data_IF_198764301268
#
_entry.id   IF_198764301268
#
_cell.length_a   1.000
_cell.length_b   1.000
_cell.length_c   1.000
_cell.angle_alpha   90.00
_cell.angle_beta   90.00
_cell.angle_gamma   90.00
#
_symmetry.space_group_name_H-M   'P 1'
#
loop_
_entity.id
_entity.type
_entity.pdbx_description
1 polymer ?
#
# COMPACT_ATOMS: atom_id res chain seq x y z
N UNK A 1 10.37 29.67 -32.91
CA UNK A 1 9.98 30.94 -31.79
C UNK A 1 8.49 30.51 -31.66
N UNK A 2 7.91 30.34 -30.08
CA UNK A 2 7.22 30.05 -30.37
C UNK A 2 5.77 31.21 -30.46
N UNK A 3 4.62 30.65 -30.62
CA UNK A 3 3.49 31.31 -31.21
C UNK A 3 2.61 32.17 -29.72
N UNK A 4 2.22 32.73 -29.88
CA UNK A 4 1.32 33.93 -28.81
C UNK A 4 0.13 33.11 -28.70
N UNK A 5 -0.34 32.09 -29.34
CA UNK A 5 -1.80 31.18 -28.60
C UNK A 5 -0.95 30.36 -27.90
N UNK A 6 0.72 29.10 -27.65
CA UNK A 6 1.38 28.54 -27.17
C UNK A 6 1.59 28.92 -25.68
N UNK A 7 1.92 30.33 -25.81
CA UNK A 7 2.50 31.17 -24.93
C UNK A 7 1.29 31.78 -23.56
N UNK A 8 0.09 31.79 -24.13
CA UNK A 8 -1.28 32.01 -23.58
C UNK A 8 -1.74 30.70 -22.73
N UNK A 9 -1.54 29.85 -23.42
CA UNK A 9 -1.63 28.27 -23.20
C UNK A 9 -1.17 27.98 -22.19
N UNK A 10 0.37 28.37 -21.90
CA UNK A 10 1.48 27.76 -20.91
C UNK A 10 0.76 29.17 -19.94
N UNK A 11 1.01 30.04 -20.21
CA UNK A 11 0.35 31.42 -18.73
C UNK A 11 -0.67 30.65 -18.47
N UNK A 12 -1.65 29.88 -18.65
CA UNK A 12 -2.86 29.84 -18.32
C UNK A 12 -2.62 28.32 -17.22
N UNK A 13 -1.73 27.73 -17.27
CA UNK A 13 -1.68 26.41 -17.28
C UNK A 13 -0.33 26.48 -15.59
N UNK A 14 0.77 27.35 -15.97
CA UNK A 14 1.96 27.88 -14.69
C UNK A 14 1.87 29.16 -14.73
N UNK A 15 1.12 29.94 -14.41
CA UNK A 15 1.29 31.33 -14.11
C UNK A 15 2.72 31.87 -14.08
N UNK A 16 3.45 31.16 -12.88
CA UNK A 16 4.73 31.31 -12.52
C UNK A 16 5.83 30.97 -13.29
N UNK A 17 5.74 30.49 -14.35
CA UNK A 17 6.77 29.65 -15.30
C UNK A 17 8.09 30.82 -15.30
N UNK A 18 8.99 30.59 -14.85
CA UNK A 18 10.31 31.63 -15.17
C UNK A 18 11.42 30.69 -16.05
N UNK A 19 10.51 30.58 -17.01
CA UNK A 19 11.59 30.21 -18.42
C UNK A 19 12.13 31.26 -18.97
N UNK A 20 13.28 31.33 -19.59
CA UNK A 20 13.97 32.25 -20.52
C UNK A 20 12.79 32.83 -22.07
N UNK A 21 12.19 31.20 -22.52
CA UNK A 21 11.58 31.71 -23.85
C UNK A 21 10.52 32.46 -23.67
N UNK A 22 10.02 32.13 -22.61
CA UNK A 22 8.80 32.67 -22.42
C UNK A 22 8.84 34.29 -21.35
N UNK A 23 10.00 34.78 -20.88
CA UNK A 23 10.10 36.11 -20.71
C UNK A 23 10.79 36.80 -21.58
N UNK A 24 11.51 36.30 -22.89
CA UNK A 24 12.03 36.91 -23.64
C UNK A 24 11.16 36.81 -24.67
N UNK A 25 9.87 36.32 -25.01
CA UNK A 25 8.31 36.47 -25.90
C UNK A 25 7.54 37.64 -24.84
N UNK A 26 7.54 37.83 -23.69
CA UNK A 26 6.37 38.69 -23.24
C UNK A 26 7.30 40.33 -23.22
N UNK A 27 8.43 40.18 -22.94
CA UNK A 27 9.52 41.54 -23.58
C UNK A 27 9.16 41.89 -24.77
N UNK A 28 8.71 41.06 -25.58
CA UNK A 28 8.70 41.58 -27.23
C UNK A 28 6.97 41.72 -27.44
N UNK A 29 5.89 40.88 -26.82
CA UNK A 29 4.78 40.64 -27.06
C UNK A 29 4.00 41.75 -25.94
N UNK A 30 3.54 42.68 -26.56
CA UNK A 30 2.83 43.53 -25.24
C UNK A 30 1.61 42.82 -24.98
N UNK A 31 1.08 42.36 -26.04
CA UNK A 31 -0.69 41.56 -25.64
C UNK A 31 -0.63 40.62 -24.94
N UNK A 32 0.75 39.80 -24.69
CA UNK A 32 0.85 38.50 -24.19
C UNK A 32 1.06 39.06 -22.33
N UNK A 33 2.14 40.07 -22.40
CA UNK A 33 2.33 40.68 -21.06
C UNK A 33 1.06 41.29 -20.46
N UNK A 34 0.33 41.93 -21.26
CA UNK A 34 -1.01 42.37 -20.82
C UNK A 34 -2.27 41.26 -20.75
N UNK A 35 -2.10 40.20 -20.77
CA UNK A 35 -2.51 38.83 -20.27
C UNK A 35 -2.16 38.41 -19.64
N UNK A 36 -0.70 38.24 -19.11
CA UNK A 36 -0.08 37.70 -18.04
C UNK A 36 -0.40 38.03 -16.54
N UNK A 37 -0.74 39.93 -16.74
CA UNK A 37 -0.94 40.87 -15.60
C UNK A 37 -2.62 40.93 -15.26
N UNK A 38 -3.46 40.53 -16.20
CA UNK A 38 -4.87 40.08 -15.52
C UNK A 38 -5.26 38.93 -15.09
N UNK A 39 -4.43 38.11 -15.57
CA UNK A 39 -4.47 36.55 -15.20
C UNK A 39 -3.99 36.60 -13.12
N UNK A 40 -2.78 37.22 -13.37
CA UNK A 40 -2.08 37.52 -12.11
C UNK A 40 -3.27 38.29 -10.98
N UNK A 41 -3.59 39.64 -11.98
CA UNK A 41 -4.86 39.93 -10.32
C UNK A 41 -6.10 39.35 -10.06
N UNK A 42 -6.11 38.38 -10.91
CA UNK A 42 -7.36 37.36 -10.88
C UNK A 42 -7.21 36.61 -10.09
N UNK A 43 -5.91 35.67 -9.88
CA UNK A 43 -5.34 34.92 -9.25
C UNK A 43 -5.01 35.74 -7.87
N UNK A 44 -4.71 36.99 -7.54
CA UNK A 44 -4.95 37.24 -6.41
C UNK A 44 -5.99 37.48 -5.64
N UNK A 45 -7.10 38.19 -6.20
CA UNK A 45 -8.01 38.53 -5.57
C UNK A 45 -9.05 36.74 -5.79
N UNK A 46 -8.81 35.80 -6.28
CA UNK A 46 -9.09 34.45 -5.67
C UNK A 46 -8.65 33.43 -4.79
N UNK A 47 -7.45 34.18 -4.25
CA UNK A 47 -6.53 33.75 -3.41
C UNK A 47 -7.24 34.29 -2.44
N UNK A 48 -7.20 35.73 -1.81
CA UNK A 48 -7.83 36.24 -0.96
C UNK A 48 -9.19 36.32 -0.78
N UNK A 49 -10.17 35.45 -1.39
CA UNK A 49 -11.40 35.22 -1.53
C UNK A 49 -11.66 33.41 -0.98
N UNK A 50 -10.23 32.72 -1.06
CA UNK A 50 -10.20 31.38 -0.96
C UNK A 50 -9.64 31.61 0.83
N UNK A 51 -10.24 32.16 1.50
CA UNK A 51 -9.76 32.17 3.14
C UNK A 51 -9.89 30.55 3.32
N UNK A 52 -8.69 30.37 3.50
CA UNK A 52 -7.96 29.07 4.11
C UNK A 52 -7.92 29.32 5.32
N UNK A 53 -8.63 29.68 6.71
CA UNK A 53 -8.29 29.48 8.02
C UNK A 53 -7.10 28.96 8.09
N UNK A 54 -5.65 29.67 8.15
CA UNK A 54 -4.68 28.41 8.17
C UNK A 54 -4.34 28.07 9.72
N UNK A 55 -4.50 26.54 9.96
CA UNK A 55 -4.36 25.49 11.15
C UNK A 55 -3.15 26.70 12.06
N UNK A 56 -3.73 27.12 13.09
CA UNK A 56 -2.60 27.76 14.17
C UNK A 56 -1.44 26.85 14.19
N UNK A 57 -1.32 25.77 14.77
CA UNK A 57 -0.89 24.33 14.51
C UNK A 57 0.78 24.72 13.44
N UNK A 58 0.38 24.98 11.85
CA UNK A 58 1.01 24.72 10.60
C UNK A 58 1.90 26.19 11.06
N UNK A 59 0.76 27.26 11.41
CA UNK A 59 1.18 28.77 10.94
C UNK A 59 2.94 28.66 11.94
N UNK A 60 2.33 28.33 13.40
CA UNK A 60 3.73 27.91 14.40
C UNK A 60 4.61 27.20 14.30
N UNK A 61 4.33 26.31 13.44
CA UNK A 61 6.05 25.03 13.06
C UNK A 61 6.64 26.06 12.10
N UNK A 62 6.02 27.32 10.86
CA UNK A 62 6.38 27.22 10.07
C UNK A 62 7.32 28.54 10.47
N UNK A 63 6.31 29.74 11.77
CA UNK A 63 7.27 30.30 11.92
C UNK A 63 8.86 30.00 12.83
N UNK A 64 8.46 28.30 13.70
CA UNK A 64 9.49 28.06 14.09
C UNK A 64 10.98 27.81 13.61
N UNK A 65 10.36 27.25 12.33
CA UNK A 65 11.53 26.80 10.80
C UNK A 65 12.40 28.11 10.15
N UNK A 66 11.46 28.98 9.95
CA UNK A 66 11.95 30.10 9.74
C UNK A 66 12.82 31.13 10.84
N UNK A 67 12.45 30.89 12.18
CA UNK A 67 13.99 31.31 13.03
C UNK A 67 14.91 30.58 13.41
N UNK A 68 14.67 29.49 12.71
CA UNK A 68 15.49 28.50 12.87
C UNK A 68 15.95 27.48 11.60
N UNK A 69 16.61 27.92 10.69
CA UNK A 69 16.67 27.41 9.12
C UNK A 69 17.38 26.05 9.02
N UNK A 70 18.59 25.93 10.52
CA UNK A 70 19.27 24.60 10.60
C UNK A 70 18.55 23.41 11.02
N UNK A 71 16.80 23.44 11.14
CA UNK A 71 16.19 22.26 11.05
C UNK A 71 15.86 22.17 9.87
N UNK A 72 15.98 23.00 8.71
CA UNK A 72 16.34 22.20 7.09
C UNK A 72 17.15 21.57 7.33
N UNK A 73 18.40 22.04 7.43
CA UNK A 73 19.83 21.02 7.40
C UNK A 73 19.89 19.80 7.82
N UNK A 74 18.78 19.81 8.96
CA UNK A 74 18.78 18.15 9.41
C UNK A 74 17.28 17.51 9.53
N UNK A 75 16.69 16.89 8.67
CA UNK A 75 15.45 16.76 7.83
C UNK A 75 15.03 15.36 9.37
N UNK A 76 15.65 15.53 10.37
CA UNK A 76 15.23 14.45 11.60
C UNK A 76 13.87 15.19 12.40
N UNK A 77 13.72 16.79 12.30
CA UNK A 77 12.86 17.01 13.35
C UNK A 77 11.38 17.24 12.52
N UNK A 78 10.70 16.80 11.15
CA UNK A 78 9.63 17.08 10.59
C UNK A 78 8.83 15.57 10.35
N UNK A 79 9.61 14.37 10.73
CA UNK A 79 8.51 13.31 10.85
C UNK A 79 7.87 13.34 12.15
N UNK A 80 6.38 13.94 11.71
CA UNK A 80 5.21 12.77 12.22
C UNK A 80 5.59 11.58 12.80
N UNK A 81 5.58 11.09 13.73
CA UNK A 81 6.17 9.92 14.59
C UNK A 81 5.18 8.67 13.45
N UNK A 82 6.10 8.28 13.06
CA UNK A 82 5.56 7.20 12.02
C UNK A 82 5.85 5.67 12.98
N UNK A 83 4.42 5.36 13.26
CA UNK A 83 4.15 4.51 14.19
C UNK A 83 5.06 3.21 13.81
N UNK A 84 5.89 3.36 15.39
CA UNK A 84 7.11 2.31 15.78
C UNK A 84 6.64 1.13 14.46
N UNK A 85 7.28 0.56 13.62
CA UNK A 85 7.06 -0.69 13.24
C UNK A 85 6.82 -2.13 13.97
N UNK A 86 6.95 -2.08 14.81
CA UNK A 86 6.60 -2.88 16.08
C UNK A 86 5.05 -2.79 16.07
N UNK A 87 4.58 -1.79 16.22
CA UNK A 87 3.22 -1.96 16.64
C UNK A 87 2.31 -2.08 15.73
N UNK A 88 2.54 -1.67 14.31
CA UNK A 88 2.57 -2.32 13.32
C UNK A 88 1.80 -4.22 13.15
N UNK A 89 3.55 -4.33 13.46
CA UNK A 89 3.52 -6.08 13.42
C UNK A 89 2.52 -6.28 14.23
N UNK A 90 2.53 -5.96 15.73
CA UNK A 90 1.69 -6.58 16.58
C UNK A 90 0.19 -6.31 16.21
N UNK A 91 -0.51 -5.49 15.91
CA UNK A 91 -1.76 -5.45 15.32
C UNK A 91 -1.65 -6.57 14.42
N UNK A 92 -1.13 -6.42 13.12
CA UNK A 92 -1.01 -7.77 12.38
C UNK A 92 -1.29 -9.38 12.91
N UNK A 93 -0.60 -9.16 13.49
CA UNK A 93 -0.38 -10.81 14.10
C UNK A 93 -1.40 -11.24 14.79
N UNK A 94 -2.13 -9.92 15.71
CA UNK A 94 -3.16 -10.09 16.63
C UNK A 94 -4.47 -10.48 15.93
N UNK A 95 -4.63 -9.59 14.81
CA UNK A 95 -5.52 -9.86 14.00
C UNK A 95 -5.88 -10.78 12.80
N UNK A 96 -4.74 -11.85 12.36
CA UNK A 96 -4.16 -12.79 12.04
C UNK A 96 -4.25 -14.05 12.89
N UNK A 97 -4.53 -13.60 14.27
CA UNK A 97 -4.68 -15.06 15.31
C UNK A 97 -6.21 -14.69 15.54
N UNK A 98 -7.04 -13.82 15.93
CA UNK A 98 -7.98 -13.63 16.32
C UNK A 98 -8.56 -13.92 14.93
N UNK A 99 -8.56 -14.13 13.30
CA UNK A 99 -9.20 -14.70 12.62
C UNK A 99 -9.06 -15.88 11.95
N UNK A 100 -7.46 -16.50 12.64
CA UNK A 100 -7.84 -17.74 12.57
C UNK A 100 -8.35 -18.57 14.15
N UNK A 101 -8.70 -18.11 15.25
CA UNK A 101 -9.39 -18.17 15.99
C UNK A 101 -10.93 -18.43 15.52
N UNK A 102 -11.36 -17.27 15.27
CA UNK A 102 -12.45 -17.49 14.48
C UNK A 102 -13.05 -18.15 13.66
N UNK A 103 -12.27 -18.80 12.74
CA UNK A 103 -12.34 -20.06 11.66
C UNK A 103 -12.39 -21.27 12.37
N UNK A 104 -11.70 -21.50 13.23
CA UNK A 104 -11.58 -22.72 14.37
C UNK A 104 -13.02 -22.47 15.40
N UNK A 105 -13.03 -21.44 16.14
CA UNK A 105 -14.76 -21.69 16.30
C UNK A 105 -15.85 -22.03 15.53
N UNK A 106 -16.23 -21.44 14.28
CA UNK A 106 -16.80 -21.95 13.79
C UNK A 106 -16.67 -22.98 12.94
N UNK A 107 -15.61 -23.76 12.93
CA UNK A 107 -16.07 -25.30 12.32
C UNK A 107 -16.37 -26.22 13.71
N UNK A 108 -15.88 -25.78 15.05
CA UNK A 108 -16.24 -26.58 16.10
C UNK A 108 -17.24 -26.49 16.46
N UNK A 109 -18.31 -25.20 16.26
CA UNK A 109 -19.82 -24.83 16.28
C UNK A 109 -20.51 -25.68 15.23
N UNK A 110 -19.68 -25.63 14.14
CA UNK A 110 -20.66 -26.32 13.13
C UNK A 110 -20.38 -27.75 12.82
N UNK A 111 -19.72 -28.29 13.90
CA UNK A 111 -19.57 -29.82 14.10
C UNK A 111 -20.62 -30.03 15.12
N UNK A 112 -20.21 -29.72 16.19
CA UNK A 112 -21.37 -29.95 17.63
C UNK A 112 -22.89 -29.64 16.81
N UNK A 113 -23.26 -28.61 16.35
CA UNK A 113 -24.40 -28.36 15.77
C UNK A 113 -24.87 -29.54 14.64
N UNK A 114 -23.87 -30.47 13.63
CA UNK A 114 -24.14 -31.36 12.68
C UNK A 114 -24.37 -32.78 13.84
N UNK A 115 -23.61 -32.80 14.72
CA UNK A 115 -23.69 -34.19 15.51
C UNK A 115 -25.34 -34.32 16.20
N UNK A 116 -25.99 -32.91 16.10
CA UNK A 116 -27.38 -32.53 17.23
C UNK A 116 -28.56 -32.98 15.63
N UNK A 117 -28.38 -32.30 14.82
CA UNK A 117 -29.57 -32.32 14.06
C UNK A 117 -29.77 -33.29 12.65
N UNK A 118 -28.81 -34.54 13.36
CA UNK A 118 -27.96 -35.93 12.55
C UNK A 118 -27.80 -35.63 11.04
N UNK A 119 -27.43 -34.61 10.95
CA UNK A 119 -26.43 -34.29 9.09
C UNK A 119 -25.48 -35.03 9.05
N UNK A 120 -25.18 -35.52 10.49
CA UNK A 120 -23.63 -36.61 10.56
C UNK A 120 -23.43 -37.62 9.19
N UNK A 121 -24.54 -37.92 9.04
CA UNK A 121 -25.10 -39.30 8.42
C UNK A 121 -25.29 -38.69 6.57
N UNK A 122 -25.88 -38.12 6.60
CA UNK A 122 -26.10 -37.34 5.03
C UNK A 122 -24.81 -36.71 4.81
N UNK A 123 -23.79 -35.72 5.41
CA UNK A 123 -22.71 -35.42 4.95
C UNK A 123 -21.74 -36.48 5.06
N UNK A 124 -22.16 -37.66 6.27
CA UNK A 124 -20.81 -38.64 5.35
C UNK A 124 -21.45 -39.16 4.38
N UNK A 125 -22.52 -39.89 4.27
CA UNK A 125 -22.85 -40.21 2.90
C UNK A 125 -22.42 -39.20 1.93
N UNK A 126 -22.62 -37.98 2.08
CA UNK A 126 -21.84 -36.74 1.00
C UNK A 126 -20.41 -36.55 0.91
N UNK A 127 -19.61 -37.22 1.82
CA UNK A 127 -18.19 -37.31 1.52
C UNK A 127 -17.42 -38.70 1.24
N UNK A 128 -18.55 -39.70 1.45
CA UNK A 128 -18.28 -40.91 0.85
C UNK A 128 -18.62 -40.81 -0.38
N UNK A 129 -19.36 -40.69 -0.70
CA UNK A 129 -19.73 -40.63 -2.89
C UNK A 129 -18.40 -40.65 -3.36
N UNK A 130 -17.50 -39.34 -3.07
CA UNK A 130 -16.76 -39.54 -4.50
C UNK A 130 -15.19 -39.97 -3.87
N UNK A 131 -15.20 -40.64 -3.14
CA UNK A 131 -14.42 -41.48 -2.18
C UNK A 131 -14.80 -42.90 -3.39
N UNK A 132 -16.28 -43.61 -3.35
CA UNK A 132 -16.71 -44.20 -3.77
C UNK A 132 -16.56 -44.28 -5.56
N UNK A 133 -16.78 -43.12 -5.89
CA UNK A 133 -16.75 -42.62 -7.70
C UNK A 133 -15.27 -42.71 -7.95
N UNK A 134 -14.62 -42.41 -7.19
CA UNK A 134 -13.13 -42.15 -7.48
C UNK A 134 -12.39 -43.64 -7.74
N UNK A 135 -13.11 -44.32 -6.42
CA UNK A 135 -12.48 -45.87 -6.49
C UNK A 135 -13.25 -46.67 -7.76
N UNK A 136 -14.11 -46.38 -8.35
CA UNK A 136 -14.92 -47.05 -9.28
C UNK A 136 -14.02 -46.48 -10.72
N UNK A 137 -13.78 -45.09 -10.76
CA UNK A 137 -13.12 -44.45 -11.69
C UNK A 137 -11.91 -44.70 -11.84
N UNK A 138 -10.65 -45.44 -10.67
CA UNK A 138 -9.73 -45.96 -10.70
C UNK A 138 -9.59 -47.76 -11.30
N UNK A 139 -10.83 -48.39 -11.01
CA UNK A 139 -11.38 -49.37 -11.51
C UNK A 139 -11.34 -49.24 -13.09
N UNK A 140 -11.71 -48.80 -13.95
CA UNK A 140 -12.22 -48.80 -14.57
C UNK A 140 -11.13 -47.59 -16.06
N UNK A 141 -9.66 -46.99 -15.39
CA UNK A 141 -9.06 -46.51 -16.17
C UNK A 141 -7.49 -46.42 -15.53
N UNK A 142 -6.85 -47.67 -15.30
CA UNK A 142 -6.19 -48.09 -14.55
C UNK A 142 -4.50 -47.06 -14.93
N UNK A 143 -4.65 -46.48 -15.93
CA UNK A 143 -3.69 -45.59 -16.12
C UNK A 143 -3.73 -43.74 -15.43
N UNK A 144 -4.91 -43.86 -15.04
CA UNK A 144 -5.26 -42.58 -14.75
C UNK A 144 -4.73 -42.66 -12.55
N UNK A 145 -4.58 -43.43 -12.38
CA UNK A 145 -3.76 -43.68 -10.89
C UNK A 145 -2.36 -42.52 -10.60
N UNK A 146 -2.00 -42.78 -11.80
CA UNK A 146 -0.37 -41.62 -11.50
C UNK A 146 -0.85 -40.03 -11.57
N UNK A 147 -1.87 -40.23 -12.18
CA UNK A 147 -2.46 -38.39 -12.18
C UNK A 147 -2.67 -38.27 -11.61
N UNK A 148 -4.17 -38.82 -10.53
CA UNK A 148 -4.54 -38.69 -9.26
C UNK A 148 -3.85 -38.12 -8.23
N UNK A 149 -2.69 -39.69 -7.80
CA UNK A 149 -1.59 -39.61 -7.07
C UNK A 149 -0.60 -38.41 -7.02
N UNK A 150 -0.11 -37.97 -8.53
CA UNK A 150 0.20 -36.59 -8.70
C UNK A 150 -0.39 -35.38 -8.19
N UNK A 151 -1.89 -35.20 -8.05
CA UNK A 151 -2.45 -34.12 -7.89
C UNK A 151 -2.82 -34.38 -6.50
N UNK A 152 -2.98 -35.36 -5.43
CA UNK A 152 -2.48 -35.37 -4.24
C UNK A 152 -1.28 -34.71 -3.78
N UNK A 153 -0.56 -35.50 -4.12
CA UNK A 153 1.03 -35.44 -3.98
C UNK A 153 1.28 -33.73 -3.98
N UNK A 154 0.92 -33.22 -5.46
CA UNK A 154 1.30 -31.74 -5.68
C UNK A 154 0.30 -31.01 -4.43
N UNK A 155 -1.17 -31.14 -4.15
CA UNK A 155 -1.93 -30.49 -3.01
C UNK A 155 -0.90 -30.34 -2.00
N UNK A 156 -0.29 -31.60 -1.18
CA UNK A 156 0.72 -31.91 -0.25
C UNK A 156 1.72 -30.83 -0.32
N UNK A 157 2.95 -30.54 -1.56
CA UNK A 157 3.62 -30.05 -1.23
C UNK A 157 3.33 -28.46 -1.64
N UNK A 158 2.08 -28.10 -2.39
CA UNK A 158 1.67 -26.45 -2.44
C UNK A 158 1.40 -26.56 -0.97
N UNK A 159 0.82 -26.88 -0.29
CA UNK A 159 0.69 -26.37 1.38
C UNK A 159 2.14 -26.61 2.12
N UNK A 160 2.69 -27.28 1.39
CA UNK A 160 4.40 -27.43 2.26
C UNK A 160 4.85 -25.97 1.84
N UNK A 161 4.80 -25.77 0.69
CA UNK A 161 5.84 -24.41 0.10
C UNK A 161 5.10 -23.17 0.59
N UNK A 162 3.62 -22.94 0.46
CA UNK A 162 2.87 -22.38 1.43
C UNK A 162 2.91 -21.52 2.65
N UNK A 163 3.13 -22.87 3.60
CA UNK A 163 3.91 -22.52 4.81
C UNK A 163 5.30 -22.28 4.77
N UNK A 164 6.08 -22.79 4.05
CA UNK A 164 7.96 -22.26 3.88
C UNK A 164 7.53 -20.88 3.35
N UNK A 165 6.86 -20.66 2.40
CA UNK A 165 6.75 -18.88 2.02
C UNK A 165 6.45 -18.06 3.36
N UNK A 166 5.25 -18.36 3.76
CA UNK A 166 4.56 -18.16 5.30
C UNK A 166 5.75 -17.89 6.05
N UNK A 167 6.44 -19.04 6.51
CA UNK A 167 7.22 -18.94 7.15
C UNK A 167 8.71 -18.08 6.73
N UNK A 168 9.00 -18.29 5.77
CA UNK A 168 10.29 -17.29 5.00
C UNK A 168 9.95 -16.10 5.19
N UNK A 169 8.73 -15.74 4.79
CA UNK A 169 8.10 -14.17 5.01
C UNK A 169 8.21 -13.46 6.07
N UNK A 170 7.95 -14.64 7.04
CA UNK A 170 7.78 -13.71 8.55
C UNK A 170 9.03 -13.62 8.83
N UNK A 171 10.10 -14.85 8.71
CA UNK A 171 11.85 -14.78 8.56
C UNK A 171 12.58 -13.61 8.00
N UNK A 172 12.23 -12.96 6.66
CA UNK A 172 12.56 -12.27 5.70
C UNK A 172 12.35 -10.20 6.38
N UNK A 173 10.89 -10.80 7.04
CA UNK A 173 10.75 -9.32 7.96
C UNK A 173 11.23 -9.24 9.17
N UNK A 174 12.34 -9.93 9.74
CA UNK A 174 13.34 -10.75 10.88
C UNK A 174 14.56 -10.34 10.82
N UNK A 175 14.82 -9.83 9.77
CA UNK A 175 16.51 -9.45 9.19
C UNK A 175 16.36 -7.54 9.63
N UNK A 176 16.06 -6.78 10.51
CA UNK A 176 16.47 -5.31 10.23
C UNK A 176 18.01 -5.59 10.29
N UNK A 177 18.43 -5.09 9.71
CA UNK A 177 19.86 -4.07 9.65
C UNK A 177 20.85 -4.44 10.30
N UNK A 178 21.69 -5.13 10.22
CA UNK A 178 22.69 -5.57 11.34
C UNK A 178 23.77 -4.51 10.87
N UNK A 179 23.77 -3.57 10.34
CA UNK A 179 24.12 -2.15 10.04
C UNK A 179 24.71 -1.02 10.82
N UNK A 180 24.42 -1.31 12.52
CA UNK A 180 24.92 -0.15 13.48
C UNK A 180 26.17 -0.80 13.99
N UNK A 181 27.82 -0.39 14.11
CA UNK A 181 28.30 -0.91 14.89
C UNK A 181 29.95 -1.28 13.80
N UNK A 182 30.10 -0.44 13.39
CA UNK A 182 31.59 -0.21 12.61
C UNK A 182 32.23 1.30 12.90
N UNK A 183 31.70 1.52 14.14
CA UNK A 183 31.73 3.51 14.45
C UNK A 183 33.94 2.64 14.74
N UNK A 184 34.44 3.80 13.83
CA UNK A 184 35.75 4.29 14.00
C UNK A 184 36.97 4.08 14.89
N UNK A 185 37.78 3.46 14.62
CA UNK A 185 38.98 3.53 15.34
C UNK A 185 39.96 3.96 14.17
N UNK A 186 39.94 5.28 14.45
CA UNK A 186 41.25 6.11 13.78
C UNK A 186 42.08 6.53 14.99
N UNK A 187 42.78 5.98 15.12
CA UNK A 187 44.26 6.41 15.52
C UNK A 187 45.24 7.41 15.07
#
# INVERSE_FOLDING_TARGET
>A
MMDCKEIREYITLEPNDERVEIQTHLLQCTSCADYRRRQHSLDVVLQAEMRWETPADLTARLLNIAANPALLANPTVMLQPRPKGWHVVLVYTVTIMAVILSIAMGVQIFGLLATQIGLQSTIDQLVIWPSQAVAQLIQVLPESRYVIDFFLQARTYLLWLLCVAVVWAVLDRWTPQMSSGRSQVQA
#
